data_IF_952297677351
#
_entry.id   IF_952297677351
#
_cell.length_a   1.000
_cell.length_b   1.000
_cell.length_c   1.000
_cell.angle_alpha   90.00
_cell.angle_beta   90.00
_cell.angle_gamma   90.00
#
_symmetry.space_group_name_H-M   'P 1'
#
loop_
_entity.id
_entity.type
_entity.pdbx_description
1 polymer ?
#
# COMPACT_ATOMS: atom_id res chain seq x y z
N UNK A 1 -10.50 -18.36 -6.72
CA UNK A 1 -8.93 -18.33 -6.40
C UNK A 1 -8.58 -19.86 -5.32
N UNK A 2 -7.17 -19.92 -5.85
CA UNK A 2 -6.76 -21.56 -4.85
C UNK A 2 -6.42 -20.59 -3.33
N UNK A 3 -5.81 -19.05 -3.44
CA UNK A 3 -5.36 -19.20 -1.97
C UNK A 3 -6.05 -16.81 -1.76
N UNK A 4 -6.15 -16.50 -0.56
CA UNK A 4 -6.36 -15.87 -0.08
C UNK A 4 -5.23 -14.61 -0.13
N UNK A 5 -4.33 -15.50 0.73
CA UNK A 5 -3.05 -14.06 0.63
C UNK A 5 -1.60 -14.37 0.73
N UNK A 6 -0.68 -14.01 0.09
CA UNK A 6 0.74 -14.19 -0.27
C UNK A 6 1.49 -15.34 0.69
N UNK A 7 0.97 -15.22 2.20
CA UNK A 7 1.33 -16.18 3.15
C UNK A 7 0.34 -17.15 3.18
N UNK A 8 -1.09 -17.61 2.71
CA UNK A 8 -1.73 -18.37 2.62
C UNK A 8 -1.35 -19.14 1.37
N UNK A 9 -0.59 -18.46 -0.11
CA UNK A 9 -0.21 -19.32 -1.04
C UNK A 9 0.96 -19.91 -0.53
N UNK A 10 2.32 -19.19 -0.52
CA UNK A 10 3.36 -20.06 0.19
C UNK A 10 3.36 -20.89 1.09
N UNK A 11 2.29 -21.03 2.35
CA UNK A 11 1.85 -22.13 2.84
C UNK A 11 1.34 -23.47 2.07
N UNK A 12 1.08 -23.33 1.04
CA UNK A 12 0.38 -24.13 -0.16
C UNK A 12 1.63 -24.71 -0.88
N UNK A 13 2.71 -24.11 -0.95
CA UNK A 13 3.70 -24.46 -2.25
C UNK A 13 3.49 -23.70 -3.32
N UNK A 14 2.57 -22.83 -3.24
CA UNK A 14 2.15 -22.07 -4.58
C UNK A 14 2.78 -20.72 -4.71
N UNK A 15 4.01 -21.13 -5.57
CA UNK A 15 4.50 -19.39 -6.19
C UNK A 15 3.94 -18.66 -6.79
N UNK A 16 3.74 -17.17 -6.38
CA UNK A 16 2.70 -15.93 -7.09
C UNK A 16 3.79 -15.22 -7.86
N UNK A 17 3.02 -14.38 -8.76
CA UNK A 17 3.72 -13.62 -9.97
C UNK A 17 4.19 -12.50 -9.24
N UNK A 18 3.68 -12.01 -7.24
CA UNK A 18 4.37 -11.01 -6.79
C UNK A 18 5.53 -11.66 -6.68
N UNK A 19 5.75 -13.09 -5.83
CA UNK A 19 7.07 -13.47 -5.49
C UNK A 19 7.82 -13.45 -6.41
N UNK A 20 7.15 -13.83 -7.68
CA UNK A 20 8.43 -14.32 -8.94
C UNK A 20 9.34 -12.54 -8.71
N UNK A 21 8.24 -11.92 -8.78
CA UNK A 21 9.06 -10.32 -9.17
C UNK A 21 10.06 -9.58 -8.10
N UNK A 22 9.34 -10.07 -6.77
CA UNK A 22 10.23 -9.62 -5.68
C UNK A 22 11.41 -10.29 -5.82
N UNK A 23 11.57 -12.02 -6.08
CA UNK A 23 12.49 -12.70 -6.49
C UNK A 23 14.05 -12.17 -7.14
N UNK A 24 13.23 -12.20 -8.35
CA UNK A 24 14.05 -11.29 -9.05
C UNK A 24 14.79 -9.84 -9.10
N UNK A 25 13.83 -8.90 -8.32
CA UNK A 25 13.77 -7.83 -7.93
C UNK A 25 15.36 -7.95 -6.62
N UNK A 26 15.11 -8.26 -5.61
CA UNK A 26 16.22 -8.88 -4.85
C UNK A 26 17.32 -9.55 -5.02
N UNK A 27 17.02 -10.64 -5.98
CA UNK A 27 18.10 -11.64 -6.68
C UNK A 27 18.88 -12.48 -5.90
N UNK A 28 17.01 -13.29 -5.66
CA UNK A 28 17.09 -14.32 -4.27
C UNK A 28 16.46 -15.20 -5.11
N UNK A 29 16.27 -16.79 -4.76
CA UNK A 29 15.81 -17.84 -5.14
C UNK A 29 14.13 -18.01 -4.77
N UNK A 30 13.28 -17.98 -5.62
CA UNK A 30 12.09 -17.87 -5.15
C UNK A 30 11.52 -18.58 -3.88
N UNK A 31 12.00 -20.16 -4.12
CA UNK A 31 11.61 -20.82 -3.14
C UNK A 31 12.18 -20.44 -1.88
N UNK A 32 13.59 -19.60 -1.80
CA UNK A 32 13.68 -19.32 -0.65
C UNK A 32 13.03 -17.67 0.31
N UNK A 33 12.59 -16.82 -0.98
CA UNK A 33 11.90 -16.02 -0.94
C UNK A 33 9.93 -16.70 -0.26
N UNK A 34 9.79 -17.76 -0.85
CA UNK A 34 8.31 -18.01 -0.47
C UNK A 34 8.33 -18.97 0.99
N UNK A 35 9.63 -19.70 1.28
CA UNK A 35 9.52 -20.04 2.86
C UNK A 35 9.44 -19.14 3.68
N UNK A 36 10.09 -18.01 3.38
CA UNK A 36 10.15 -16.79 4.57
C UNK A 36 9.01 -16.43 4.54
N UNK A 37 8.07 -16.01 3.34
CA UNK A 37 6.76 -15.55 3.27
C UNK A 37 5.64 -16.87 4.09
N UNK A 38 6.12 -17.61 3.65
CA UNK A 38 5.39 -18.69 4.52
C UNK A 38 6.06 -18.78 6.05
N UNK A 39 6.95 -18.65 6.54
CA UNK A 39 7.24 -17.99 7.77
C UNK A 39 6.75 -17.37 8.78
N UNK A 40 6.40 -15.90 7.76
CA UNK A 40 6.09 -14.41 8.21
C UNK A 40 7.08 -13.80 8.32
N UNK A 41 8.09 -13.91 8.09
CA UNK A 41 9.39 -13.23 8.17
C UNK A 41 9.84 -12.18 6.92
N UNK A 42 8.87 -12.49 5.66
CA UNK A 42 8.71 -11.75 4.76
C UNK A 42 7.67 -10.85 4.81
N UNK A 43 7.19 -9.96 4.20
CA UNK A 43 5.87 -9.92 3.95
C UNK A 43 5.80 -8.91 2.40
N UNK A 44 4.75 -9.24 1.56
CA UNK A 44 4.67 -8.11 0.19
C UNK A 44 3.04 -8.20 0.08
N UNK A 45 2.99 -6.78 0.54
CA UNK A 45 1.94 -5.49 0.09
C UNK A 45 1.65 -5.89 -1.25
N UNK A 46 0.70 -6.75 -1.56
CA UNK A 46 -0.18 -6.51 -2.26
C UNK A 46 -1.92 -6.37 -3.10
N UNK A 47 -2.52 -5.49 -2.96
CA UNK A 47 -3.84 -5.37 -3.12
C UNK A 47 -4.11 -5.35 -4.47
N UNK A 48 -5.03 -6.39 -4.66
CA UNK A 48 -5.33 -7.25 -6.50
C UNK A 48 -6.35 -6.08 -7.03
N UNK A 49 -6.76 -4.47 -6.60
CA UNK A 49 -7.02 -3.67 -7.10
C UNK A 49 -6.35 -2.89 -7.65
N UNK A 50 -4.89 -2.50 -6.89
CA UNK A 50 -3.67 -1.91 -7.48
C UNK A 50 -2.94 -2.71 -8.59
N UNK A 51 -3.71 -1.93 -9.78
CA UNK A 51 -3.36 -2.70 -11.16
C UNK A 51 -1.90 -2.18 -11.87
N UNK A 52 -1.55 -1.42 -11.62
CA UNK A 52 0.31 -0.81 -12.07
C UNK A 52 1.23 -1.55 -11.13
N UNK A 53 0.55 -1.83 -9.87
CA UNK A 53 1.87 -2.11 -8.62
C UNK A 53 2.83 -2.81 -9.18
N UNK A 54 4.25 -2.45 -9.26
CA UNK A 54 5.37 -3.28 -8.73
C UNK A 54 5.37 -3.89 -7.47
N UNK A 55 5.45 -5.16 -7.12
CA UNK A 55 5.28 -5.73 -5.94
C UNK A 55 6.63 -5.73 -5.51
N UNK A 56 6.66 -5.12 -4.07
CA UNK A 56 8.26 -5.43 -3.36
C UNK A 56 7.85 -5.79 -2.30
N UNK A 57 9.07 -6.68 -1.59
CA UNK A 57 9.03 -7.42 -0.27
C UNK A 57 9.72 -6.62 0.82
N UNK A 58 8.78 -7.19 1.99
CA UNK A 58 9.46 -6.61 3.46
C UNK A 58 9.95 -7.31 4.16
N UNK A 59 11.09 -7.14 4.75
CA UNK A 59 11.25 -8.46 5.81
C UNK A 59 12.62 -8.67 5.62
N UNK A 60 13.20 -9.85 6.43
CA UNK A 60 14.80 -10.41 6.55
C UNK A 60 15.20 -10.86 5.01
N UNK A 61 16.11 -10.24 5.43
CA UNK A 61 17.51 -10.56 4.40
C UNK A 61 17.01 -10.04 2.77
N UNK A 62 16.02 -9.40 2.95
CA UNK A 62 15.94 -7.91 1.70
C UNK A 62 16.28 -6.61 1.90
N UNK A 63 16.52 -6.02 0.79
CA UNK A 63 16.94 -4.85 0.41
C UNK A 63 16.49 -3.76 1.44
N UNK A 64 16.57 -2.57 2.05
CA UNK A 64 15.55 -2.03 2.29
C UNK A 64 15.25 -0.59 1.27
N UNK A 65 14.01 -0.77 1.85
CA UNK A 65 12.74 -0.14 0.63
C UNK A 65 12.61 0.81 1.11
N UNK A 66 12.82 2.43 0.54
CA UNK A 66 12.60 3.45 0.59
C UNK A 66 10.69 4.03 0.66
N UNK A 67 10.48 4.46 1.62
CA UNK A 67 9.07 4.83 1.78
C UNK A 67 8.99 6.46 1.86
N UNK A 68 8.35 6.91 0.59
CA UNK A 68 7.98 8.18 0.99
C UNK A 68 6.90 9.19 1.56
N UNK A 69 6.33 9.64 2.55
CA UNK A 69 5.46 10.51 2.75
C UNK A 69 5.06 11.84 2.16
N UNK A 70 3.54 11.56 1.67
CA UNK A 70 3.11 13.07 1.16
C UNK A 70 1.83 12.82 1.31
N UNK A 71 1.21 13.57 0.84
CA UNK A 71 -0.51 14.06 0.83
C UNK A 71 -0.98 15.31 0.98
N UNK A 72 -2.45 15.68 1.06
CA UNK A 72 -3.23 16.85 1.28
C UNK A 72 -3.35 17.09 2.57
N UNK A 73 -2.97 18.53 2.49
CA UNK A 73 -3.59 19.08 4.01
C UNK A 73 -4.04 20.80 4.13
N UNK A 74 -4.80 21.08 4.87
CA UNK A 74 -5.03 22.46 4.77
C UNK A 74 -4.34 23.35 4.17
N UNK A 75 -3.27 23.18 4.36
CA UNK A 75 -2.72 24.39 3.75
C UNK A 75 -2.01 24.40 2.14
N UNK A 76 -2.22 22.92 2.02
CA UNK A 76 -1.62 22.29 0.51
C UNK A 76 -2.98 21.38 0.08
N UNK A 77 -3.90 21.54 -0.89
CA UNK A 77 -4.58 20.94 -1.42
C UNK A 77 -4.74 20.66 -3.29
N UNK A 78 -3.48 21.02 -3.68
CA UNK A 78 -3.11 20.94 -5.01
C UNK A 78 -2.85 19.20 -5.49
N UNK A 79 -3.99 18.49 -5.98
CA UNK A 79 -3.91 17.21 -6.37
C UNK A 79 -2.47 17.03 -7.16
N UNK A 80 -2.43 18.01 -7.92
CA UNK A 80 -1.42 18.05 -9.25
C UNK A 80 0.30 18.01 -8.74
N UNK A 81 0.32 19.19 -7.56
CA UNK A 81 1.78 19.12 -7.06
C UNK A 81 1.69 17.74 -6.01
N UNK A 82 0.84 16.98 -5.28
CA UNK A 82 0.72 16.08 -4.73
C UNK A 82 0.91 15.10 -6.00
N UNK A 83 0.35 14.90 -7.21
CA UNK A 83 0.99 13.83 -7.62
C UNK A 83 2.34 14.14 -8.47
N UNK A 84 2.83 15.22 -8.49
CA UNK A 84 4.29 15.70 -8.93
C UNK A 84 5.64 15.48 -8.06
N UNK A 85 4.96 15.04 -7.24
CA UNK A 85 5.60 14.54 -5.52
C UNK A 85 6.07 13.43 -5.72
N UNK A 86 4.63 12.35 -5.93
CA UNK A 86 4.47 11.07 -5.85
C UNK A 86 5.30 10.83 -7.53
N UNK A 87 5.43 11.35 -8.85
CA UNK A 87 6.15 10.93 -10.01
C UNK A 87 7.42 11.07 -9.65
N UNK A 88 8.47 12.13 -8.82
CA UNK A 88 9.48 12.04 -8.28
C UNK A 88 10.12 11.44 -7.58
N UNK A 89 9.22 10.95 -6.85
CA UNK A 89 9.72 9.60 -5.71
C UNK A 89 10.19 8.66 -6.47
N UNK A 90 8.78 8.09 -7.32
CA UNK A 90 8.72 6.87 -7.67
C UNK A 90 10.25 7.10 -8.80
N UNK A 91 10.43 8.16 -9.76
CA UNK A 91 11.79 8.46 -10.60
C UNK A 91 12.87 8.44 -9.94
N UNK A 92 13.07 8.54 -8.62
CA UNK A 92 13.98 8.52 -7.93
C UNK A 92 14.39 7.36 -6.81
N UNK A 93 13.64 6.43 -7.33
CA UNK A 93 13.28 4.97 -6.73
C UNK A 93 12.62 4.39 -5.33
N UNK A 94 11.84 5.42 -5.36
CA UNK A 94 10.96 5.25 -4.10
C UNK A 94 10.40 3.84 -4.46
N UNK A 95 10.23 2.83 -3.47
CA UNK A 95 9.13 1.34 -3.66
C UNK A 95 8.00 1.39 -2.49
N UNK A 96 8.23 3.00 -2.24
CA UNK A 96 6.29 2.84 -1.13
C UNK A 96 6.41 4.60 -1.46
N UNK A 97 5.23 4.62 -1.40
CA UNK A 97 4.34 6.00 -1.02
C UNK A 97 3.54 5.89 0.03
N UNK A 98 3.47 6.65 1.19
CA UNK A 98 2.42 6.93 2.16
C UNK A 98 1.50 8.03 1.91
N UNK A 99 0.83 7.84 1.40
CA UNK A 99 -0.46 9.01 1.72
C UNK A 99 -0.73 9.09 2.97
N UNK A 100 -0.31 10.47 3.40
CA UNK A 100 -0.78 11.30 4.82
C UNK A 100 -2.10 12.25 4.22
N UNK A 101 -2.84 12.35 3.55
CA UNK A 101 -4.00 13.05 3.70
C UNK A 101 -5.00 13.10 4.75
N UNK A 102 -5.00 14.90 5.18
CA UNK A 102 -5.57 14.89 6.49
C UNK A 102 -7.02 15.30 6.25
N UNK A 103 -6.83 16.46 4.81
CA UNK A 103 -7.91 17.41 4.67
C UNK A 103 -8.30 17.19 3.03
N UNK A 104 -8.91 17.88 3.03
CA UNK A 104 -10.05 17.95 1.09
C UNK A 104 -10.55 16.43 0.65
N UNK A 105 -10.06 16.18 -0.67
CA UNK A 105 -10.98 15.04 -1.28
C UNK A 105 -9.83 13.81 -1.56
N UNK A 106 -9.69 13.36 -0.30
CA UNK A 106 -8.96 12.38 0.48
C UNK A 106 -9.15 10.68 -0.38
N UNK A 107 -10.14 11.01 -0.80
CA UNK A 107 -10.72 9.52 -1.50
C UNK A 107 -10.21 9.55 -3.08
N UNK A 108 -10.69 11.32 -3.48
CA UNK A 108 -10.00 11.22 -5.07
C UNK A 108 -8.75 11.00 -5.93
N UNK A 109 -7.81 11.38 -4.65
CA UNK A 109 -6.57 11.29 -4.20
C UNK A 109 -5.67 9.87 -3.94
N UNK A 110 -6.16 9.36 -3.45
CA UNK A 110 -6.06 8.07 -3.26
C UNK A 110 -6.54 6.90 -4.46
N UNK A 111 -7.43 7.21 -5.18
CA UNK A 111 -8.03 6.56 -6.39
C UNK A 111 -6.99 6.89 -7.16
N UNK A 112 -6.41 8.17 -7.70
CA UNK A 112 -5.35 8.63 -8.47
C UNK A 112 -4.09 7.86 -8.20
N UNK A 113 -3.87 7.66 -7.09
CA UNK A 113 -2.84 7.03 -6.64
C UNK A 113 -2.61 5.60 -7.14
N UNK A 114 -3.60 4.94 -6.76
CA UNK A 114 -3.57 3.77 -6.98
C UNK A 114 -3.87 3.12 -8.41
N UNK A 115 -4.64 4.24 -9.17
CA UNK A 115 -4.24 4.20 -10.89
C UNK A 115 -3.32 4.26 -11.70
N UNK A 116 -2.05 5.33 -11.11
CA UNK A 116 -1.15 6.44 -11.69
C UNK A 116 -0.36 5.52 -11.25
N UNK A 117 -0.17 5.20 -9.86
CA UNK A 117 1.12 4.54 -9.30
C UNK A 117 2.10 4.17 -9.26
N UNK A 118 2.75 3.16 -9.51
CA UNK A 118 3.37 1.80 -9.10
C UNK A 118 3.90 1.08 -7.96
N UNK A 119 4.40 2.48 -7.41
CA UNK A 119 5.14 1.81 -6.01
C UNK A 119 3.81 1.17 -5.39
N UNK A 120 4.19 0.67 -3.96
CA UNK A 120 3.54 0.06 -2.79
C UNK A 120 3.05 1.33 -2.43
N UNK A 121 1.06 1.02 -1.90
CA UNK A 121 0.41 2.39 -1.58
C UNK A 121 0.29 2.08 -0.15
N UNK A 122 0.48 3.12 0.67
CA UNK A 122 0.26 3.00 2.13
C UNK A 122 -0.55 4.32 2.52
N UNK A 123 -1.11 4.10 3.40
CA UNK A 123 -2.88 5.12 4.15
C UNK A 123 -3.03 4.78 5.46
N UNK A 124 -3.43 5.87 6.26
CA UNK A 124 -3.52 6.36 7.21
C UNK A 124 -5.04 6.66 7.54
N UNK A 125 -5.77 5.58 7.35
CA UNK A 125 -6.95 5.41 7.35
C UNK A 125 -7.88 6.32 9.15
N UNK A 126 -7.21 6.96 10.18
CA UNK A 126 -7.32 7.97 11.01
C UNK A 126 -7.68 9.09 10.54
N UNK A 127 -6.90 9.49 9.69
CA UNK A 127 -6.92 10.69 9.24
C UNK A 127 -7.66 10.94 8.13
N UNK A 128 -8.22 9.81 7.32
CA UNK A 128 -9.30 10.10 6.19
C UNK A 128 -10.55 9.78 7.04
N UNK A 129 -10.62 8.85 8.54
CA UNK A 129 -12.25 8.73 8.89
C UNK A 129 -12.70 10.29 9.79
N UNK A 130 -12.05 11.43 10.35
CA UNK A 130 -11.91 12.52 10.53
C UNK A 130 -12.94 12.98 9.37
N UNK A 131 -12.42 13.19 8.39
CA UNK A 131 -12.41 14.17 6.91
C UNK A 131 -13.86 13.56 6.43
N UNK A 132 -13.83 12.01 6.17
CA UNK A 132 -14.89 11.44 6.09
C UNK A 132 -16.49 11.67 6.44
N UNK A 133 -16.62 11.45 7.81
CA UNK A 133 -17.45 11.72 8.85
C UNK A 133 -17.85 13.18 9.31
N UNK A 134 -16.84 13.91 9.28
CA UNK A 134 -16.39 14.96 9.93
C UNK A 134 -17.13 15.13 11.36
N UNK A 135 -16.06 14.13 12.16
CA UNK A 135 -16.61 13.71 13.37
C UNK A 135 -15.21 13.97 14.13
N UNK A 136 -15.41 14.06 15.37
CA UNK A 136 -13.72 14.02 16.48
C UNK A 136 -13.98 12.33 16.67
N UNK A 137 -12.54 12.45 16.26
CA UNK A 137 -12.34 10.96 16.43
C UNK A 137 -12.71 10.09 17.95
N UNK A 138 -12.96 10.34 18.77
CA UNK A 138 -13.74 9.65 19.88
C UNK A 138 -15.44 9.56 19.88
N UNK A 139 -15.67 10.30 18.87
CA UNK A 139 -16.79 10.17 18.54
C UNK A 139 -17.24 9.47 16.98
N UNK A 140 -15.92 8.24 16.77
CA UNK A 140 -16.25 7.51 15.69
C UNK A 140 -16.78 6.16 16.37
N UNK A 141 -17.61 5.34 15.38
CA UNK A 141 -18.00 4.32 16.21
C UNK A 141 -17.20 3.17 15.98
N UNK A 142 -16.92 1.95 15.92
CA UNK A 142 -16.60 1.06 15.87
C UNK A 142 -16.85 0.30 14.47
N UNK A 143 -17.73 0.52 13.79
CA UNK A 143 -18.57 0.58 12.59
C UNK A 143 -18.51 1.56 11.69
N UNK A 144 -18.42 2.46 11.67
CA UNK A 144 -17.53 3.49 10.79
C UNK A 144 -16.05 2.94 10.96
N UNK A 145 -15.50 3.17 11.79
CA UNK A 145 -14.21 2.11 12.03
C UNK A 145 -13.38 1.33 10.40
N UNK A 146 -14.46 0.25 10.75
CA UNK A 146 -14.33 -1.12 9.98
C UNK A 146 -14.87 -0.35 8.40
N UNK A 147 -15.61 0.09 8.30
CA UNK A 147 -16.34 0.83 7.18
C UNK A 147 -15.21 1.80 6.46
N UNK A 148 -14.57 2.41 7.32
CA UNK A 148 -13.29 3.20 6.49
C UNK A 148 -12.18 2.24 6.28
N UNK A 149 -11.84 1.26 6.81
CA UNK A 149 -10.83 0.18 6.55
C UNK A 149 -11.09 -0.03 5.17
N UNK A 150 -12.05 -0.99 5.13
CA UNK A 150 -12.85 -1.80 4.12
C UNK A 150 -12.67 -0.26 2.89
N UNK A 151 -13.43 0.74 2.81
CA UNK A 151 -13.01 1.90 2.11
C UNK A 151 -11.75 1.69 1.25
N UNK A 152 -10.62 1.93 2.04
CA UNK A 152 -9.42 1.63 1.49
C UNK A 152 -8.62 0.71 0.92
N UNK A 153 -9.13 -0.38 1.33
CA UNK A 153 -8.61 -1.76 0.81
C UNK A 153 -9.65 -2.09 -0.43
N UNK A 154 -10.61 -1.73 -0.37
CA UNK A 154 -11.56 -1.56 -1.75
C UNK A 154 -10.91 -0.93 -2.93
N UNK A 155 -10.73 0.43 -2.28
CA UNK A 155 -9.71 1.68 -3.49
C UNK A 155 -8.52 0.65 -3.81
N UNK A 156 -7.79 -0.23 -3.05
CA UNK A 156 -6.76 -0.44 -3.49
C UNK A 156 -5.67 -0.22 -3.25
N UNK A 157 -5.43 0.24 -2.09
CA UNK A 157 -4.57 0.42 -0.67
C UNK A 157 -3.78 -1.20 -0.45
N UNK A 158 -2.48 -1.51 0.05
CA UNK A 158 -1.91 -2.22 -0.02
C UNK A 158 -1.56 -2.21 1.31
N UNK A 159 -1.43 -1.28 2.11
CA UNK A 159 -1.17 -1.63 3.43
C UNK A 159 -1.46 0.15 3.89
N UNK A 160 -1.85 -0.68 5.53
CA UNK A 160 -2.54 0.48 6.61
C UNK A 160 -1.88 0.29 7.84
#
# INVERSE_FOLDING_TARGET
MKYTTQMNAARQGIVTKEMEAVAAYEGIDVKDLMAEVAAGTIVIPANKNHKCLKPFGIGNSLKTKINVNLGTSRDCLNLDVEMEKVNKAVEMGAEAIMDLSSFGHTHVFRKKLVDECPAILGTVPIYDAIVYYNKALKDITSREWIDVFKMHAEDGVDFM
#
